data_IF_339120942516
#
_entry.id   IF_339120942516
#
_cell.length_a   1.000
_cell.length_b   1.000
_cell.length_c   1.000
_cell.angle_alpha   90.00
_cell.angle_beta   90.00
_cell.angle_gamma   90.00
#
_symmetry.space_group_name_H-M   'P 1'
#
loop_
_entity.id
_entity.type
_entity.pdbx_description
1 polymer ?
#
# COMPACT_ATOMS: atom_id res chain seq x y z
N UNK A 1 -9.27 -1.55 24.40
CA UNK A 1 -8.02 -1.62 24.93
C UNK A 1 -7.47 -2.64 24.06
N UNK A 2 -6.89 -2.09 22.56
CA UNK A 2 -6.28 -3.08 21.54
C UNK A 2 -4.97 -3.53 21.72
N UNK A 3 -5.02 -5.28 21.57
CA UNK A 3 -3.85 -5.70 21.45
C UNK A 3 -2.53 -5.50 20.87
N UNK A 4 -3.11 -4.27 19.84
CA UNK A 4 -2.07 -3.52 19.53
C UNK A 4 -0.85 -2.44 20.70
N UNK A 5 -1.86 -2.10 21.22
CA UNK A 5 -1.29 -0.82 22.66
C UNK A 5 -0.39 -1.86 23.24
N UNK A 6 -0.72 -2.90 23.54
CA UNK A 6 0.51 -3.98 24.41
C UNK A 6 1.80 -4.73 23.35
N UNK A 7 1.54 -4.42 22.05
CA UNK A 7 3.06 -4.86 21.76
C UNK A 7 3.96 -3.52 21.27
N UNK A 8 3.22 -2.04 21.41
CA UNK A 8 4.27 -0.73 20.90
C UNK A 8 4.55 -0.31 22.16
N UNK A 9 4.58 -0.36 23.11
CA UNK A 9 5.00 0.35 24.62
C UNK A 9 6.21 0.44 24.94
N UNK A 10 7.28 -0.61 24.11
CA UNK A 10 8.58 -0.81 24.26
C UNK A 10 9.22 -1.30 23.03
N UNK A 11 9.52 -0.27 22.22
CA UNK A 11 11.05 -0.09 21.10
C UNK A 11 11.30 1.36 20.86
N UNK A 12 11.86 2.03 21.50
CA UNK A 12 12.49 3.63 20.66
C UNK A 12 13.69 3.32 20.02
N UNK A 13 13.68 1.90 19.35
CA UNK A 13 16.10 1.94 19.26
C UNK A 13 15.46 1.25 17.65
N UNK A 14 16.30 2.25 16.88
CA UNK A 14 16.28 2.28 15.53
C UNK A 14 17.65 1.00 15.11
N UNK A 15 17.61 0.36 16.27
CA UNK A 15 19.27 -0.73 16.50
C UNK A 15 18.55 -2.18 16.00
N UNK A 16 17.34 -2.28 16.25
CA UNK A 16 16.52 -4.04 16.57
C UNK A 16 17.17 -4.79 15.53
N UNK A 17 18.05 -5.94 15.63
CA UNK A 17 18.57 -6.81 14.82
C UNK A 17 17.76 -8.04 14.87
N UNK A 18 16.38 -7.98 15.60
CA UNK A 18 15.36 -8.66 15.95
C UNK A 18 14.60 -8.58 14.78
N UNK A 19 14.31 -7.20 14.63
CA UNK A 19 13.32 -7.24 13.27
C UNK A 19 13.84 -7.64 11.96
N UNK A 20 14.79 -8.01 11.43
CA UNK A 20 15.18 -8.71 10.17
C UNK A 20 14.63 -10.65 10.30
N UNK A 21 14.26 -10.77 11.24
CA UNK A 21 14.16 -12.36 11.55
C UNK A 21 12.93 -12.68 10.24
N UNK A 22 12.09 -11.75 10.37
CA UNK A 22 10.89 -11.09 9.26
C UNK A 22 11.00 -11.15 7.84
N UNK A 23 12.12 -10.94 7.66
CA UNK A 23 12.49 -11.09 6.22
C UNK A 23 13.35 -12.35 5.50
N UNK A 24 12.90 -12.12 3.85
CA UNK A 24 13.62 -13.23 3.64
C UNK A 24 14.46 -12.45 2.65
N UNK A 25 15.72 -12.68 3.01
CA UNK A 25 16.51 -11.72 2.38
C UNK A 25 17.66 -12.92 0.63
N UNK A 26 16.73 -13.87 0.72
CA UNK A 26 17.58 -14.84 -0.55
C UNK A 26 17.00 -13.98 -1.83
N UNK A 27 17.84 -13.30 -2.63
CA UNK A 27 17.85 -12.51 -3.97
C UNK A 27 17.86 -14.17 -4.86
N UNK A 28 17.06 -14.65 -4.76
CA UNK A 28 16.15 -15.73 -5.60
C UNK A 28 16.68 -15.42 -7.02
N UNK A 29 15.88 -14.50 -7.30
CA UNK A 29 15.68 -13.95 -8.86
C UNK A 29 16.43 -12.60 -9.12
N UNK A 30 17.73 -12.60 -8.80
CA UNK A 30 18.74 -11.78 -9.39
C UNK A 30 18.59 -10.31 -8.48
N UNK A 31 19.39 -9.10 -8.68
CA UNK A 31 19.53 -8.19 -7.91
C UNK A 31 18.67 -7.28 -8.88
N UNK A 32 17.15 -6.73 -8.62
CA UNK A 32 16.42 -5.71 -8.80
C UNK A 32 17.45 -4.49 -8.56
N UNK A 33 16.99 -3.23 -9.90
CA UNK A 33 17.82 -2.29 -9.55
C UNK A 33 16.85 -1.08 -8.38
N UNK A 34 17.12 -0.52 -7.79
CA UNK A 34 16.38 0.41 -6.70
C UNK A 34 17.04 1.81 -7.39
N UNK A 35 16.25 2.34 -7.02
CA UNK A 35 16.49 4.15 -7.40
C UNK A 35 15.80 5.00 -6.25
N UNK A 36 16.82 5.62 -5.89
CA UNK A 36 17.36 7.19 -5.27
C UNK A 36 17.39 8.21 -5.73
N UNK A 37 16.30 8.98 -4.44
CA UNK A 37 15.72 10.46 -4.60
C UNK A 37 17.16 10.82 -3.28
N UNK A 38 17.41 12.32 -3.63
CA UNK A 38 18.76 12.76 -3.23
C UNK A 38 18.41 14.33 -3.29
N UNK A 39 18.55 15.12 -2.63
CA UNK A 39 19.05 16.76 -2.23
C UNK A 39 19.28 17.02 -1.10
N UNK A 40 20.39 17.75 -1.29
CA UNK A 40 21.54 17.67 -0.41
C UNK A 40 20.70 18.74 0.70
N UNK A 41 20.18 19.41 0.38
CA UNK A 41 19.88 20.79 1.27
C UNK A 41 18.57 21.70 0.46
N UNK A 42 18.20 22.64 1.21
CA UNK A 42 16.62 23.55 0.64
C UNK A 42 17.36 24.20 -0.68
N UNK A 43 18.40 24.54 -1.03
CA UNK A 43 18.66 25.37 -2.00
C UNK A 43 19.32 24.48 -3.49
N UNK A 44 19.50 22.81 -3.12
CA UNK A 44 19.75 22.10 -4.02
C UNK A 44 18.86 21.62 -5.13
N UNK A 45 18.84 21.34 -6.21
CA UNK A 45 18.10 20.54 -7.09
C UNK A 45 18.93 19.34 -6.50
N UNK A 46 17.06 18.43 -6.89
CA UNK A 46 16.75 16.68 -6.54
C UNK A 46 17.39 16.20 -7.87
N UNK A 47 18.56 15.21 -7.58
CA UNK A 47 18.31 13.84 -8.40
C UNK A 47 17.89 12.75 -8.27
N UNK A 48 18.08 11.92 -9.22
CA UNK A 48 17.94 10.41 -9.19
C UNK A 48 18.48 9.75 -9.34
N UNK A 49 19.61 8.80 -8.90
CA UNK A 49 20.32 7.44 -9.27
C UNK A 49 19.84 6.39 -8.82
N UNK A 50 19.78 5.71 -10.14
CA UNK A 50 19.55 4.32 -10.44
C UNK A 50 20.50 3.16 -9.99
N UNK A 51 20.27 2.69 -8.97
CA UNK A 51 21.18 1.64 -8.10
C UNK A 51 21.03 -0.08 -8.44
N UNK A 52 22.02 -0.50 -9.26
CA UNK A 52 21.49 -1.57 -10.36
C UNK A 52 22.71 -2.81 -9.24
N UNK A 53 23.30 -2.37 -8.69
CA UNK A 53 24.73 -3.13 -8.25
C UNK A 53 24.38 -3.17 -6.39
N UNK A 54 25.03 -3.87 -5.25
CA UNK A 54 25.01 -4.33 -4.10
C UNK A 54 25.97 -2.81 -3.73
N UNK A 55 26.69 -2.92 -4.34
CA UNK A 55 28.08 -1.64 -4.54
C UNK A 55 27.54 -0.51 -4.82
N UNK A 56 27.05 -0.03 -5.68
CA UNK A 56 26.33 1.36 -6.13
C UNK A 56 25.13 1.80 -4.74
N UNK A 57 24.54 0.46 -4.06
CA UNK A 57 23.98 0.82 -3.27
C UNK A 57 24.76 1.18 -1.94
N UNK A 58 26.00 0.80 -1.55
CA UNK A 58 26.72 0.64 -0.31
C UNK A 58 27.64 2.16 -0.81
N UNK A 59 27.92 2.49 -1.96
CA UNK A 59 28.48 3.75 -1.85
C UNK A 59 27.27 5.00 -1.84
N UNK A 60 26.03 4.53 -2.41
CA UNK A 60 25.21 5.67 -1.95
C UNK A 60 24.73 5.79 -0.79
N UNK A 61 24.49 4.55 0.34
CA UNK A 61 23.90 4.79 1.55
C UNK A 61 25.60 5.51 2.49
N UNK A 62 26.63 5.79 2.06
CA UNK A 62 28.05 6.11 2.32
C UNK A 62 27.56 7.26 2.26
N UNK A 63 27.15 8.03 1.42
CA UNK A 63 27.41 9.16 0.28
C UNK A 63 26.59 10.03 1.21
N UNK A 64 25.26 9.25 2.17
CA UNK A 64 24.15 9.98 2.71
C UNK A 64 24.34 10.97 3.66
N UNK A 65 23.85 12.13 3.84
CA UNK A 65 24.33 13.02 5.04
C UNK A 65 23.61 12.42 5.88
N UNK A 66 24.50 12.49 7.29
CA UNK A 66 24.04 11.99 8.11
C UNK A 66 23.11 13.21 8.93
N UNK A 67 22.97 13.54 10.37
CA UNK A 67 21.82 14.03 10.64
C UNK A 67 22.49 15.52 11.08
N UNK A 68 22.99 16.78 10.72
CA UNK A 68 23.84 18.05 10.47
C UNK A 68 23.10 19.39 10.38
N UNK A 69 23.24 20.09 10.75
CA UNK A 69 22.61 21.29 10.88
C UNK A 69 22.91 21.78 9.25
N UNK A 70 24.33 21.50 8.52
CA UNK A 70 24.55 22.32 7.87
C UNK A 70 24.11 21.45 6.55
N UNK A 71 23.24 20.87 6.43
CA UNK A 71 22.60 19.79 5.44
C UNK A 71 20.93 20.08 5.74
N UNK A 72 20.60 21.25 6.07
CA UNK A 72 19.08 21.59 6.22
C UNK A 72 17.93 21.52 5.46
N UNK A 73 17.15 20.63 5.29
CA UNK A 73 16.00 20.18 3.90
C UNK A 73 16.62 19.39 3.19
N UNK A 74 17.55 18.68 3.41
CA UNK A 74 18.13 17.34 2.84
C UNK A 74 17.13 16.00 2.97
N UNK A 75 16.68 15.45 1.58
CA UNK A 75 16.34 14.35 1.07
C UNK A 75 16.61 13.12 0.67
N UNK A 76 16.56 11.94 1.39
CA UNK A 76 16.76 10.68 1.19
C UNK A 76 16.10 10.00 0.98
N UNK A 77 15.47 9.11 -0.37
CA UNK A 77 14.45 8.31 -0.23
C UNK A 77 15.08 6.92 -1.34
N UNK A 78 14.72 5.82 -0.69
CA UNK A 78 14.73 4.63 -1.30
C UNK A 78 13.43 4.30 -1.82
N UNK A 79 13.36 4.16 -2.84
CA UNK A 79 12.69 3.28 -3.71
C UNK A 79 12.88 1.81 -4.27
N UNK A 80 12.17 0.76 -3.42
CA UNK A 80 12.44 -0.45 -3.87
C UNK A 80 11.54 -1.42 -4.44
N UNK A 81 12.04 -1.70 -5.90
CA UNK A 81 11.00 -2.73 -6.22
C UNK A 81 10.35 -3.52 -5.51
N UNK A 82 9.40 -4.59 -5.83
CA UNK A 82 8.88 -5.78 -5.32
C UNK A 82 9.85 -7.36 -6.52
N UNK A 83 10.63 -7.69 -5.57
CA UNK A 83 11.13 -9.33 -6.21
C UNK A 83 9.72 -9.76 -6.34
N UNK A 84 9.40 -10.04 -8.02
CA UNK A 84 8.37 -10.97 -8.13
C UNK A 84 9.42 -12.62 -8.28
N UNK A 85 8.38 -13.51 -7.67
CA UNK A 85 8.80 -14.91 -8.04
C UNK A 85 8.65 -15.06 -9.48
N UNK A 86 9.67 -15.72 -10.03
CA UNK A 86 9.79 -16.09 -11.35
C UNK A 86 8.29 -16.79 -11.86
N UNK A 87 8.27 -16.50 -13.09
CA UNK A 87 6.85 -16.68 -13.89
C UNK A 87 6.36 -18.52 -14.34
N UNK A 88 7.49 -18.95 -13.72
CA UNK A 88 7.20 -20.38 -13.92
C UNK A 88 6.61 -21.02 -12.62
N UNK A 89 6.18 -20.79 -11.92
CA UNK A 89 5.79 -20.78 -10.13
C UNK A 89 4.00 -20.22 -10.69
N UNK A 90 3.95 -18.86 -11.12
CA UNK A 90 2.65 -17.92 -11.82
C UNK A 90 1.63 -18.59 -12.32
N UNK A 91 1.77 -19.89 -13.46
CA UNK A 91 1.17 -20.73 -13.72
C UNK A 91 0.33 -21.65 -13.60
N UNK A 92 0.40 -22.05 -12.29
CA UNK A 92 -0.27 -23.08 -11.93
C UNK A 92 -1.79 -22.96 -11.31
N UNK A 93 -2.60 -21.73 -11.22
CA UNK A 93 -3.65 -21.63 -11.05
C UNK A 93 -4.33 -20.25 -11.96
N UNK A 94 -4.13 -19.63 -12.75
CA UNK A 94 -4.87 -18.84 -13.89
C UNK A 94 -4.86 -17.45 -13.18
N UNK A 95 -4.87 -17.56 -11.93
CA UNK A 95 -4.72 -15.63 -11.32
C UNK A 95 -3.62 -15.78 -10.32
N UNK A 96 -2.96 -14.94 -10.36
CA UNK A 96 -1.86 -14.62 -10.33
C UNK A 96 -1.92 -14.77 -8.67
N UNK A 97 -1.33 -15.86 -8.16
CA UNK A 97 -1.09 -16.19 -6.09
C UNK A 97 -0.83 -15.23 -5.66
N UNK A 98 -1.91 -14.73 -4.97
CA UNK A 98 -1.64 -13.36 -3.96
C UNK A 98 -0.60 -13.82 -3.32
N UNK A 99 0.84 -13.72 -2.92
CA UNK A 99 2.03 -13.81 -2.04
C UNK A 99 1.48 -13.00 -0.75
N UNK A 100 1.32 -13.62 0.18
CA UNK A 100 0.63 -12.40 1.25
C UNK A 100 2.16 -12.26 1.61
N UNK A 101 3.25 -12.40 1.36
CA UNK A 101 4.87 -12.33 2.33
C UNK A 101 5.35 -11.42 1.14
N UNK A 102 4.75 -11.20 -0.06
CA UNK A 102 5.61 -10.51 -1.44
C UNK A 102 6.62 -9.65 -1.10
N UNK A 103 6.15 -8.67 0.44
CA UNK A 103 7.37 -7.58 0.95
C UNK A 103 8.06 -8.35 2.00
N UNK A 104 8.36 -9.37 2.26
CA UNK A 104 9.31 -10.40 3.38
C UNK A 104 10.72 -10.56 1.93
N UNK A 105 9.90 -10.20 0.82
CA UNK A 105 11.22 -10.69 0.24
C UNK A 105 11.86 -9.30 -0.96
N UNK A 106 13.26 -9.18 0.05
CA UNK A 106 13.61 -7.68 -0.63
C UNK A 106 14.82 -7.74 -1.43
N UNK A 107 14.99 -7.14 -2.30
CA UNK A 107 15.59 -6.71 -3.41
C UNK A 107 17.24 -6.81 -3.41
N UNK A 108 17.57 -7.04 -2.33
CA UNK A 108 19.19 -6.94 -1.72
C UNK A 108 19.14 -7.98 -0.55
N UNK A 109 20.61 -7.67 -0.22
CA UNK A 109 21.39 -8.72 1.07
C UNK A 109 20.97 -8.39 2.30
N UNK A 110 21.16 -9.13 3.47
CA UNK A 110 20.83 -8.25 4.78
C UNK A 110 21.71 -7.25 5.33
N UNK A 111 23.02 -7.74 4.82
CA UNK A 111 23.78 -6.97 5.31
C UNK A 111 23.87 -5.46 4.38
N UNK A 112 22.93 -5.17 3.13
CA UNK A 112 22.69 -4.07 2.41
C UNK A 112 21.31 -3.50 2.83
N UNK A 113 20.20 -4.31 3.49
CA UNK A 113 19.60 -3.72 4.58
C UNK A 113 19.38 -3.41 5.47
N UNK A 114 20.39 -3.70 6.33
CA UNK A 114 20.62 -3.25 7.82
C UNK A 114 21.42 -2.36 7.59
N UNK A 115 22.20 -1.52 6.20
CA UNK A 115 22.86 -0.05 6.41
C UNK A 115 21.90 0.87 5.79
N UNK A 116 20.86 -0.08 5.09
CA UNK A 116 19.24 0.95 4.63
C UNK A 116 18.92 1.21 6.29
N UNK A 117 18.39 0.26 7.01
CA UNK A 117 17.83 0.79 8.44
C UNK A 117 18.59 1.60 8.94
N UNK A 118 19.77 1.61 8.94
CA UNK A 118 21.05 2.69 10.07
C UNK A 118 20.78 4.07 9.28
N UNK A 119 21.31 4.02 8.12
CA UNK A 119 21.25 5.28 7.15
C UNK A 119 20.23 6.21 6.80
N UNK A 120 19.27 5.50 6.66
CA UNK A 120 17.83 6.02 6.56
C UNK A 120 16.96 5.84 7.55
N UNK A 121 17.06 5.77 8.70
CA UNK A 121 16.94 5.42 9.89
C UNK A 121 15.65 4.86 9.94
N UNK A 122 15.40 4.01 9.28
CA UNK A 122 14.52 3.29 9.81
C UNK A 122 13.99 2.68 10.61
N UNK A 123 12.75 2.92 11.66
CA UNK A 123 12.34 1.94 12.92
C UNK A 123 11.68 0.77 12.60
N UNK A 124 11.83 0.12 13.43
CA UNK A 124 11.61 -1.62 13.82
C UNK A 124 10.45 -2.19 13.22
N UNK A 125 9.54 -1.12 13.91
CA UNK A 125 7.80 -1.17 13.84
C UNK A 125 7.54 -1.53 11.82
N UNK A 126 8.70 -0.77 11.21
CA UNK A 126 8.23 -1.37 9.65
C UNK A 126 8.46 -2.83 9.53
N UNK A 127 9.50 -3.25 10.17
CA UNK A 127 9.48 -5.00 9.48
C UNK A 127 8.28 -5.74 10.15
N UNK A 128 7.83 -5.08 11.63
CA UNK A 128 7.10 -5.91 12.00
C UNK A 128 5.70 -5.75 11.06
N UNK A 129 5.50 -4.54 10.66
CA UNK A 129 4.11 -4.04 9.74
C UNK A 129 4.31 -4.84 8.41
N UNK A 130 5.09 -5.03 8.08
CA UNK A 130 5.54 -5.13 6.33
C UNK A 130 5.55 -7.16 6.77
N UNK A 131 5.48 -7.39 7.85
CA UNK A 131 5.67 -9.05 7.87
C UNK A 131 4.28 -9.51 8.18
N UNK A 132 3.29 -8.12 8.64
CA UNK A 132 2.16 -8.74 8.92
C UNK A 132 0.97 -7.86 8.31
N UNK A 133 1.00 -7.90 6.95
CA UNK A 133 0.66 -6.98 5.79
C UNK A 133 -1.01 -6.51 6.32
N UNK A 134 -1.09 -5.62 6.85
CA UNK A 134 -2.49 -5.06 7.07
C UNK A 134 -2.04 -3.65 6.77
N UNK A 135 -3.62 -3.10 6.16
CA UNK A 135 -3.71 -1.62 5.78
C UNK A 135 -3.60 -1.09 7.07
N UNK A 136 -2.90 0.03 7.27
CA UNK A 136 -1.96 0.97 8.75
C UNK A 136 -1.50 1.63 8.19
N UNK A 137 -1.81 3.20 8.74
CA UNK A 137 -1.10 4.26 9.37
C UNK A 137 -0.56 4.23 10.52
N UNK A 138 0.75 4.44 11.04
CA UNK A 138 1.37 4.53 12.14
C UNK A 138 1.88 5.41 12.38
N UNK A 139 2.02 6.26 13.37
CA UNK A 139 2.98 7.81 13.90
C UNK A 139 3.26 7.33 15.08
N UNK A 140 4.77 7.44 15.28
CA UNK A 140 5.35 8.18 16.65
C UNK A 140 6.62 8.98 16.73
N UNK A 141 6.51 9.54 17.67
CA UNK A 141 7.55 10.55 17.93
C UNK A 141 8.55 9.33 18.77
N UNK A 142 10.35 9.73 18.25
CA UNK A 142 11.62 8.84 18.69
C UNK A 142 12.19 10.02 18.71
N UNK A 143 13.68 9.16 18.49
CA UNK A 143 14.91 10.04 19.15
C UNK A 143 16.07 9.23 18.58
N UNK A 144 16.48 9.51 17.65
CA UNK A 144 18.45 8.96 17.50
C UNK A 144 19.23 9.49 17.86
N UNK A 145 19.90 9.27 18.81
CA UNK A 145 20.64 9.89 19.95
C UNK A 145 20.32 11.31 20.43
N UNK A 146 20.46 12.47 20.52
CA UNK A 146 19.67 13.45 21.07
C UNK A 146 19.01 14.17 20.12
N UNK A 147 18.50 13.66 19.13
CA UNK A 147 17.80 14.49 18.06
C UNK A 147 16.57 13.60 18.18
N UNK A 148 15.46 14.42 18.23
CA UNK A 148 13.86 14.16 18.06
C UNK A 148 14.10 14.07 16.87
N UNK A 149 13.11 12.93 16.64
CA UNK A 149 12.44 12.84 15.05
C UNK A 149 10.88 12.09 14.90
N UNK A 150 10.09 12.15 14.06
CA UNK A 150 8.73 11.76 14.00
C UNK A 150 8.87 10.99 12.92
N UNK A 151 8.50 9.16 13.33
CA UNK A 151 8.35 8.40 12.00
C UNK A 151 7.25 8.25 11.60
N UNK A 152 6.82 7.74 10.09
CA UNK A 152 5.44 7.72 9.46
C UNK A 152 5.54 6.50 8.81
N UNK A 153 4.39 5.82 9.21
CA UNK A 153 4.81 4.38 8.19
C UNK A 153 3.43 3.95 7.71
N UNK A 154 3.36 3.80 6.10
CA UNK A 154 2.22 3.41 5.73
C UNK A 154 2.44 2.19 5.05
N UNK A 155 1.50 0.71 5.72
CA UNK A 155 1.60 -0.18 4.93
C UNK A 155 -0.04 -0.71 4.06
N UNK A 156 0.28 -1.23 3.25
CA UNK A 156 -0.94 -1.95 2.20
C UNK A 156 -1.24 -3.12 2.91
N UNK A 157 -2.49 -3.82 2.68
CA UNK A 157 -2.87 -5.21 2.99
C UNK A 157 -2.42 -6.01 1.75
N UNK A 158 -2.17 -7.65 2.22
CA UNK A 158 -1.27 -8.07 1.05
C UNK A 158 -2.64 -8.95 0.09
N UNK A 159 -3.99 -8.08 0.52
CA UNK A 159 -4.72 -8.66 -0.17
C UNK A 159 -4.97 -8.28 -1.56
N UNK A 160 -4.07 -7.15 -1.43
CA UNK A 160 -4.38 -5.95 -3.13
C UNK A 160 -3.05 -7.32 -4.17
N UNK A 161 -2.68 -7.11 -5.07
CA UNK A 161 -1.95 -7.90 -5.92
C UNK A 161 -0.84 -6.80 -6.03
N UNK A 162 -1.10 -5.44 -5.35
CA UNK A 162 -0.15 -4.27 -5.09
C UNK A 162 -0.13 -4.28 -3.62
N UNK A 163 0.62 -4.84 -3.25
CA UNK A 163 1.25 -4.70 -1.81
C UNK A 163 2.87 -3.74 -2.00
N UNK A 164 2.39 -2.52 -1.08
CA UNK A 164 3.35 -2.02 -1.18
C UNK A 164 3.55 -1.12 0.20
N UNK A 165 4.36 -0.82 1.09
CA UNK A 165 4.66 0.13 2.27
C UNK A 165 6.04 1.31 2.35
N UNK A 166 5.36 1.92 3.02
CA UNK A 166 6.59 3.87 3.11
C UNK A 166 7.25 3.59 4.60
N UNK A 167 8.15 3.66 5.08
CA UNK A 167 9.11 4.58 6.42
C UNK A 167 9.47 5.67 5.40
N UNK A 168 8.84 6.85 6.57
CA UNK A 168 9.22 8.09 6.91
C UNK A 168 10.08 8.68 7.88
N UNK A 169 11.08 9.21 8.15
CA UNK A 169 11.71 9.05 9.18
C UNK A 169 11.85 11.08 9.16
N UNK A 170 11.50 11.50 9.74
CA UNK A 170 11.72 12.90 9.74
C UNK A 170 12.24 13.65 11.03
N UNK A 171 13.07 15.20 10.76
CA UNK A 171 14.09 15.21 12.02
C UNK A 171 13.17 16.68 11.88
N UNK A 172 12.41 17.42 12.83
CA UNK A 172 11.79 19.03 12.84
C UNK A 172 12.85 19.71 13.00
N UNK A 173 14.12 19.47 13.24
CA UNK A 173 14.87 20.90 13.53
C UNK A 173 16.00 20.77 12.39
N UNK A 174 16.54 19.85 12.12
CA UNK A 174 17.14 19.89 10.63
C UNK A 174 16.58 20.32 9.27
N UNK A 175 14.85 19.62 9.72
CA UNK A 175 14.05 19.36 8.51
C UNK A 175 14.67 18.61 7.65
N UNK A 176 15.61 17.35 7.77
CA UNK A 176 15.94 16.65 6.77
C UNK A 176 14.48 15.02 6.85
N UNK A 177 14.63 15.04 5.39
CA UNK A 177 14.01 13.54 5.34
C UNK A 177 14.43 12.39 5.21
N UNK A 178 13.95 11.18 5.53
CA UNK A 178 14.82 9.81 5.23
C UNK A 178 13.49 9.13 4.90
N UNK A 179 13.97 8.18 4.12
CA UNK A 179 13.02 7.25 3.98
C UNK A 179 12.81 6.11 2.76
N UNK A 180 12.24 5.16 2.84
CA UNK A 180 12.20 3.84 2.25
C UNK A 180 10.59 3.56 1.34
N UNK A 181 10.90 3.29 0.35
CA UNK A 181 9.54 2.65 -0.25
C UNK A 181 9.82 0.88 -0.60
N UNK A 182 8.76 0.45 -0.40
CA UNK A 182 9.17 -1.50 -0.67
C UNK A 182 8.22 -1.26 -1.74
N UNK A 183 8.20 -2.63 -2.64
CA UNK A 183 7.19 -3.38 -3.37
C UNK A 183 6.90 -2.46 -5.11
N UNK A 184 7.43 -1.09 -5.00
CA UNK A 184 7.07 -0.37 -6.32
C UNK A 184 7.34 -0.58 -7.42
N UNK A 185 6.63 -1.06 -8.56
CA UNK A 185 6.90 -1.24 -9.96
C UNK A 185 7.19 0.07 -10.42
N UNK A 186 7.92 -0.63 -11.77
CA UNK A 186 8.63 0.73 -12.42
C UNK A 186 8.11 1.56 -13.33
N UNK A 187 6.45 1.38 -13.06
CA UNK A 187 5.27 2.37 -13.28
C UNK A 187 4.88 3.43 -12.00
N UNK A 188 5.59 2.74 -10.98
CA UNK A 188 4.84 3.54 -9.57
C UNK A 188 5.91 4.89 -9.82
N UNK A 189 7.23 4.07 -9.71
CA UNK A 189 8.35 5.28 -10.06
C UNK A 189 8.21 5.69 -10.66
N UNK A 190 7.65 5.86 -11.50
CA UNK A 190 7.58 6.96 -12.72
C UNK A 190 6.39 8.09 -12.33
N UNK A 191 5.69 7.28 -11.73
CA UNK A 191 4.03 8.21 -11.38
C UNK A 191 4.69 9.24 -9.98
N UNK A 192 5.71 8.37 -8.91
CA UNK A 192 5.83 9.27 -7.84
C UNK A 192 7.16 10.30 -8.09
N UNK A 193 8.00 10.10 -9.21
CA UNK A 193 8.78 10.95 -10.18
C UNK A 193 7.73 12.22 -10.52
N UNK A 194 6.75 11.84 -11.55
CA UNK A 194 5.76 12.69 -11.66
C UNK A 194 5.44 13.64 -10.71
N UNK A 195 4.63 12.99 -10.01
CA UNK A 195 4.50 14.20 -8.65
C UNK A 195 5.54 15.12 -8.02
N UNK A 196 6.44 14.45 -7.54
CA UNK A 196 8.30 15.29 -7.42
C UNK A 196 8.39 16.03 -7.79
N UNK A 197 8.31 16.12 -9.19
CA UNK A 197 8.71 17.38 -10.19
C UNK A 197 7.22 18.08 -10.14
N UNK A 198 6.73 18.03 -10.13
CA UNK A 198 5.28 19.05 -9.98
C UNK A 198 5.34 19.56 -7.98
N UNK A 199 5.60 19.12 -7.15
CA UNK A 199 6.07 18.93 -6.26
C UNK A 199 7.27 19.46 -5.04
N UNK A 200 8.14 20.04 -6.17
CA UNK A 200 9.74 20.05 -5.29
C UNK A 200 9.85 21.10 -4.26
N UNK A 201 8.99 22.21 -4.13
CA UNK A 201 9.00 23.13 -3.23
C UNK A 201 8.89 22.42 -1.95
N UNK A 202 8.23 21.19 -1.76
CA UNK A 202 6.95 20.32 -1.02
C UNK A 202 8.51 19.56 -0.52
N UNK A 203 9.09 19.05 -0.95
CA UNK A 203 10.46 18.01 -0.90
C UNK A 203 10.82 17.78 0.41
N UNK A 204 11.04 18.88 1.84
CA UNK A 204 11.31 18.38 3.04
C UNK A 204 10.04 18.13 3.72
N UNK A 205 8.40 18.36 3.38
CA UNK A 205 7.68 17.67 3.98
C UNK A 205 7.32 16.54 3.87
N UNK A 206 7.27 15.64 5.00
CA UNK A 206 6.77 14.30 5.16
C UNK A 206 5.38 13.83 3.87
N UNK A 207 4.51 14.92 4.26
CA UNK A 207 3.33 14.53 3.91
C UNK A 207 3.13 14.76 2.29
N UNK A 208 4.27 15.17 1.56
CA UNK A 208 4.50 15.52 -0.11
C UNK A 208 4.27 13.47 -0.40
N UNK A 209 4.95 13.12 0.40
CA UNK A 209 5.12 11.22 0.08
C UNK A 209 4.23 10.74 0.74
N UNK A 210 3.80 10.61 1.45
CA UNK A 210 2.49 10.38 2.10
C UNK A 210 1.52 11.01 1.06
N UNK A 211 1.64 11.86 0.80
CA UNK A 211 0.29 11.91 -0.08
C UNK A 211 0.62 11.02 -1.44
N UNK A 212 1.71 10.99 -2.10
CA UNK A 212 1.94 10.47 -3.38
C UNK A 212 1.64 9.25 -3.21
N UNK A 213 2.27 8.25 -2.11
CA UNK A 213 1.75 6.81 -1.71
C UNK A 213 0.07 6.66 -1.73
N UNK A 214 -0.77 7.56 -0.83
CA UNK A 214 -1.83 7.66 -1.17
C UNK A 214 -2.65 8.02 -2.48
N UNK A 215 -2.28 8.45 -3.40
CA UNK A 215 -2.43 8.91 -4.92
C UNK A 215 -2.13 7.17 -5.39
N UNK A 216 -1.18 6.48 -5.70
CA UNK A 216 -0.40 5.24 -5.64
C UNK A 216 -1.83 4.50 -5.47
N UNK A 217 -1.74 4.06 -4.15
CA UNK A 217 -2.55 3.47 -3.51
C UNK A 217 -4.37 3.35 -3.66
N UNK A 218 -4.76 4.64 -4.02
CA UNK A 218 -6.01 5.10 -4.65
C UNK A 218 -6.30 4.40 -5.84
N UNK A 219 -5.06 5.02 -7.00
CA UNK A 219 -5.32 4.06 -8.64
C UNK A 219 -4.79 2.84 -8.46
N UNK A 220 -4.10 2.51 -7.57
CA UNK A 220 -4.43 0.83 -7.71
C UNK A 220 -5.73 0.13 -7.06
N UNK A 221 -6.36 0.28 -5.75
CA UNK A 221 -7.51 -0.29 -5.26
C UNK A 221 -8.55 0.54 -6.62
N UNK A 222 -8.69 1.33 -6.71
CA UNK A 222 -9.54 1.80 -7.31
C UNK A 222 -9.96 0.67 -9.07
N UNK A 223 -8.69 0.63 -9.62
CA UNK A 223 -8.51 0.00 -10.41
C UNK A 223 -8.89 -1.70 -10.20
N UNK A 224 -8.41 -2.69 -9.32
CA UNK A 224 -9.10 -3.96 -8.88
C UNK A 224 -10.64 -3.73 -8.74
N UNK A 225 -10.97 -2.90 -8.06
CA UNK A 225 -12.24 -2.34 -8.08
C UNK A 225 -13.20 -2.83 -8.73
N UNK A 226 -12.86 -1.85 -9.81
CA UNK A 226 -13.84 -1.20 -11.40
C UNK A 226 -13.89 -2.87 -11.71
N UNK A 227 -12.09 -3.51 -12.33
CA UNK A 227 -12.12 -4.80 -12.46
C UNK A 227 -13.02 -6.03 -11.81
N UNK A 228 -13.28 -6.16 -10.82
CA UNK A 228 -14.37 -7.12 -10.29
C UNK A 228 -15.84 -6.69 -10.39
N UNK A 229 -15.98 -5.26 -9.44
CA UNK A 229 -17.22 -5.16 -10.21
C UNK A 229 -17.55 -5.20 -11.61
N UNK A 230 -16.93 -4.71 -12.70
CA UNK A 230 -17.19 -5.21 -14.38
C UNK A 230 -17.35 -6.81 -13.85
N UNK A 231 -16.34 -7.35 -13.52
CA UNK A 231 -16.34 -8.88 -14.10
C UNK A 231 -18.23 -9.34 -13.31
N UNK A 232 -18.30 -8.80 -11.90
CA UNK A 232 -19.37 -9.08 -11.21
C UNK A 232 -20.53 -9.02 -11.83
N UNK A 233 -20.71 -7.61 -12.61
CA UNK A 233 -21.95 -7.28 -12.92
C UNK A 233 -22.33 -8.38 -14.89
N UNK A 234 -21.17 -8.05 -15.20
CA UNK A 234 -21.30 -8.92 -16.57
C UNK A 234 -21.42 -10.52 -16.40
N UNK A 235 -21.44 -11.28 -14.94
CA UNK A 235 -21.73 -12.41 -14.85
C UNK A 235 -23.06 -12.59 -14.30
N UNK A 236 -23.54 -11.20 -13.61
CA UNK A 236 -24.89 -11.27 -13.62
C UNK A 236 -25.57 -11.12 -14.75
N UNK A 237 -25.69 -10.24 -15.58
CA UNK A 237 -26.25 -10.14 -16.87
C UNK A 237 -26.16 -11.51 -17.74
N UNK A 238 -25.18 -12.53 -17.41
CA UNK A 238 -25.41 -13.88 -17.75
C UNK A 238 -26.24 -14.38 -17.60
N UNK A 239 -26.75 -13.77 -16.30
CA UNK A 239 -27.82 -15.19 -15.76
C UNK A 239 -29.62 -15.29 -16.00
N UNK A 240 -29.54 -13.56 -16.07
CA UNK A 240 -30.77 -13.24 -16.74
C UNK A 240 -31.07 -13.81 -18.03
N UNK A 241 -30.53 -14.30 -18.73
CA UNK A 241 -30.44 -14.79 -20.65
C UNK A 241 -30.96 -16.13 -20.61
N UNK A 242 -31.53 -16.87 -20.56
CA UNK A 242 -32.11 -18.11 -20.62
C UNK A 242 -31.80 -18.36 -22.07
N UNK A 243 -30.94 -19.68 -22.28
CA UNK A 243 -30.52 -20.42 -23.28
C UNK A 243 -31.05 -20.90 -23.62
N UNK A 244 -32.03 -20.01 -25.14
CA UNK A 244 -32.92 -20.50 -25.65
C UNK A 244 -32.27 -21.36 -26.90
N UNK A 245 -30.98 -21.52 -27.19
CA UNK A 245 -30.31 -22.70 -27.78
C UNK A 245 -29.04 -22.85 -27.51
N UNK A 246 -29.25 -24.31 -27.01
CA UNK A 246 -27.63 -25.74 -27.07
C UNK A 246 -27.80 -26.53 -25.44
N UNK A 247 -28.26 -27.26 -25.23
CA UNK A 247 -28.57 -28.46 -24.28
C UNK A 247 -26.90 -29.04 -23.22
N UNK A 248 -26.01 -28.72 -24.14
CA UNK A 248 -25.08 -29.55 -23.63
C UNK A 248 -23.23 -28.59 -23.46
N UNK A 249 -23.44 -27.55 -24.19
CA UNK A 249 -21.97 -26.86 -24.32
C UNK A 249 -21.61 -26.22 -23.16
N UNK A 250 -22.60 -25.23 -22.38
CA UNK A 250 -22.08 -24.06 -21.45
C UNK A 250 -22.32 -24.64 -20.10
N UNK A 251 -22.29 -25.28 -19.72
CA UNK A 251 -22.52 -26.24 -18.02
C UNK A 251 -20.89 -25.85 -17.47
N UNK A 252 -19.68 -25.92 -18.35
CA UNK A 252 -18.61 -25.46 -17.59
C UNK A 252 -18.34 -23.73 -17.51
N UNK A 253 -19.22 -22.87 -18.17
CA UNK A 253 -18.48 -21.78 -17.91
C UNK A 253 -19.71 -21.24 -17.00
N UNK A 254 -20.96 -21.21 -16.68
CA UNK A 254 -21.79 -20.34 -15.50
C UNK A 254 -22.03 -21.68 -14.23
N UNK A 255 -20.14 -21.71 -13.81
CA UNK A 255 -20.70 -22.16 -12.56
C UNK A 255 -20.94 -21.07 -11.42
N UNK A 256 -21.91 -20.96 -10.73
CA UNK A 256 -22.32 -20.49 -9.77
C UNK A 256 -21.29 -20.15 -8.54
N UNK A 257 -20.56 -21.31 -8.14
CA UNK A 257 -19.09 -21.28 -7.43
C UNK A 257 -18.17 -20.10 -8.45
N UNK A 258 -18.11 -19.64 -9.30
CA UNK A 258 -17.44 -18.49 -9.66
C UNK A 258 -17.80 -17.33 -9.05
N UNK A 259 -19.40 -16.85 -9.65
CA UNK A 259 -20.22 -16.10 -9.03
C UNK A 259 -20.22 -16.17 -7.37
N UNK A 260 -20.03 -16.47 -6.49
CA UNK A 260 -19.95 -16.61 -5.25
C UNK A 260 -18.36 -16.22 -5.13
N UNK A 261 -17.70 -16.90 -5.59
CA UNK A 261 -15.82 -16.56 -5.81
C UNK A 261 -15.84 -15.01 -6.05
N UNK A 262 -16.29 -14.30 -6.82
CA UNK A 262 -16.43 -13.24 -7.30
C UNK A 262 -17.04 -11.84 -6.08
N UNK A 263 -18.09 -12.82 -5.59
CA UNK A 263 -18.78 -11.87 -4.61
C UNK A 263 -17.78 -11.74 -3.21
N UNK A 264 -17.69 -12.87 -3.06
CA UNK A 264 -16.17 -13.02 -1.69
C UNK A 264 -15.01 -11.98 -1.66
N UNK A 265 -14.78 -12.02 -3.54
CA UNK A 265 -13.59 -11.01 -3.36
C UNK A 265 -14.25 -9.23 -3.59
N UNK A 266 -15.02 -9.27 -4.26
CA UNK A 266 -15.39 -7.66 -4.08
C UNK A 266 -15.91 -7.22 -2.66
N UNK A 267 -17.02 -8.17 -1.69
CA UNK A 267 -16.37 -8.22 -0.34
C UNK A 267 -15.76 -7.89 0.27
N UNK A 268 -14.40 -8.95 0.36
CA UNK A 268 -13.19 -8.45 0.95
C UNK A 268 -12.26 -7.14 0.61
N UNK A 269 -12.70 -6.75 -0.72
CA UNK A 269 -12.18 -5.37 -0.90
C UNK A 269 -12.80 -4.35 -0.67
N UNK A 270 -14.10 -4.11 -0.07
CA UNK A 270 -14.78 -3.51 0.72
C UNK A 270 -14.90 -3.37 1.77
N UNK A 271 -14.19 -4.45 2.67
CA UNK A 271 -13.54 -3.88 4.04
C UNK A 271 -12.29 -3.44 3.76
N UNK A 272 -11.50 -3.55 2.90
CA UNK A 272 -10.11 -3.22 3.12
C UNK A 272 -10.39 -2.00 2.41
N UNK A 273 -11.17 -1.52 1.49
CA UNK A 273 -11.36 0.17 1.55
C UNK A 273 -11.60 0.90 2.52
N UNK A 274 -12.79 -0.11 3.48
CA UNK A 274 -13.55 0.53 4.34
C UNK A 274 -11.94 0.78 5.33
N UNK A 275 -11.15 -0.68 5.99
CA UNK A 275 -9.73 -0.57 6.57
C UNK A 275 -9.10 0.84 6.40
N UNK A 276 -8.66 1.01 5.06
CA UNK A 276 -7.98 2.18 4.55
C UNK A 276 -8.94 3.41 4.69
N UNK A 277 -9.30 3.42 4.49
CA UNK A 277 -10.43 4.67 4.85
C UNK A 277 -10.38 5.04 6.29
N UNK A 278 -10.48 4.09 7.02
CA UNK A 278 -10.03 4.69 8.36
C UNK A 278 -8.64 4.81 9.29
N UNK A 279 -7.67 4.30 8.25
CA UNK A 279 -6.41 4.98 8.28
C UNK A 279 -6.03 6.42 7.81
N UNK A 280 -7.03 6.49 6.91
CA UNK A 280 -6.26 7.86 6.47
C UNK A 280 -7.17 8.90 7.68
N UNK A 281 -8.78 8.68 7.91
CA UNK A 281 -9.21 8.81 8.76
C UNK A 281 -7.94 9.19 10.17
N UNK A 282 -6.77 8.00 10.93
CA UNK A 282 -6.47 8.13 11.76
C UNK A 282 -5.27 9.72 11.04
N UNK A 283 -4.87 9.85 10.06
CA UNK A 283 -3.77 10.64 9.69
C UNK A 283 -4.21 12.14 9.77
N UNK A 284 -5.87 12.16 9.69
CA UNK A 284 -6.45 13.07 9.65
C UNK A 284 -5.51 14.77 10.98
N UNK A 285 -5.23 13.42 11.79
CA UNK A 285 -4.57 14.05 13.24
C UNK A 285 -3.38 14.88 13.09
N UNK A 286 -3.03 14.31 11.93
CA UNK A 286 -1.19 14.79 12.03
C UNK A 286 -1.21 15.90 10.78
N UNK A 287 -2.80 16.94 10.46
CA UNK A 287 -2.60 17.37 9.13
C UNK A 287 -1.73 19.08 9.19
N UNK A 288 -2.44 19.16 10.64
CA UNK A 288 -1.95 20.58 11.57
C UNK A 288 -0.24 20.83 11.43
N UNK A 289 0.09 19.50 11.70
CA UNK A 289 1.62 19.47 11.73
C UNK A 289 2.25 19.65 10.42
N UNK A 290 1.72 19.24 9.61
CA UNK A 290 2.18 18.93 8.10
C UNK A 290 1.85 20.74 7.37
N UNK A 291 0.46 20.95 7.30
CA UNK A 291 0.40 22.51 7.27
C UNK A 291 1.29 23.35 7.94
N UNK A 292 1.85 23.17 9.46
CA UNK A 292 2.64 24.05 9.85
C UNK A 292 3.88 24.30 9.04
N UNK A 293 4.53 23.36 8.23
CA UNK A 293 5.85 22.96 7.69
C UNK A 293 5.93 23.64 6.10
N UNK A 294 4.69 24.19 5.74
CA UNK A 294 4.29 24.82 4.81
C UNK A 294 4.77 26.34 5.09
N UNK A 295 5.97 26.73 4.41
CA UNK A 295 6.20 28.42 4.92
C UNK A 295 5.22 29.10 3.88
N UNK A 296 4.85 29.16 2.81
CA UNK A 296 4.33 29.92 1.60
C UNK A 296 3.32 29.78 2.08
N UNK A 297 2.66 30.34 1.89
CA UNK A 297 1.31 30.88 1.90
C UNK A 297 0.35 30.59 0.42
N UNK A 298 1.02 30.61 -0.66
CA UNK A 298 0.24 30.06 -1.73
C UNK A 298 0.40 28.55 -2.17
N UNK A 299 1.68 28.36 -1.45
CA UNK A 299 1.90 26.69 -1.71
C UNK A 299 0.72 26.35 -0.21
N UNK A 300 0.83 26.69 0.53
CA UNK A 300 -0.49 26.33 1.79
C UNK A 300 -1.67 26.36 1.24
N UNK A 301 -2.14 27.04 0.50
CA UNK A 301 -3.41 27.20 -0.23
C UNK A 301 -3.57 26.32 -1.28
N UNK A 302 -2.35 26.28 -2.00
CA UNK A 302 -2.71 25.16 -3.50
C UNK A 302 -2.67 23.39 -2.77
N UNK A 303 -1.86 23.06 -1.70
CA UNK A 303 -1.85 22.10 -1.21
C UNK A 303 -2.28 22.21 0.40
N UNK A 304 -3.22 21.83 0.51
CA UNK A 304 -3.40 22.03 2.19
C UNK A 304 -3.45 20.06 2.64
N UNK A 305 -3.14 19.90 3.37
CA UNK A 305 -3.14 18.48 3.91
C UNK A 305 -4.74 18.02 4.34
N UNK A 306 -4.95 18.76 4.98
CA UNK A 306 -6.80 18.27 5.46
C UNK A 306 -7.68 18.00 4.48
N UNK A 307 -7.59 18.77 3.73
CA UNK A 307 -8.13 18.98 1.82
C UNK A 307 -8.32 17.79 1.29
N UNK A 308 -6.77 17.53 1.37
CA UNK A 308 -5.84 16.34 0.13
C UNK A 308 -7.08 15.22 0.71
N UNK A 309 -6.53 14.89 2.46
CA UNK A 309 -7.36 13.57 2.78
C UNK A 309 -8.62 13.45 2.79
N UNK A 310 -9.34 14.14 2.55
CA UNK A 310 -10.55 14.58 3.26
C UNK A 310 -11.49 14.43 1.72
N UNK A 311 -11.00 14.69 0.59
CA UNK A 311 -11.31 14.69 -0.79
C UNK A 311 -10.72 13.18 -1.28
N UNK A 312 -9.70 12.99 -0.97
CA UNK A 312 -9.34 11.27 -1.02
C UNK A 312 -10.39 10.60 -0.48
N UNK A 313 -10.63 10.73 0.86
CA UNK A 313 -11.79 9.97 1.87
C UNK A 313 -12.92 9.87 0.94
N UNK A 314 -13.57 10.84 0.78
CA UNK A 314 -15.14 10.78 -0.35
C UNK A 314 -14.56 9.94 -1.01
N UNK A 315 -13.63 10.04 -2.02
CA UNK A 315 -13.30 9.07 -3.45
C UNK A 315 -13.27 7.85 -2.79
N UNK A 316 -12.70 7.30 -1.66
CA UNK A 316 -12.98 5.85 -0.87
C UNK A 316 -14.69 5.43 -0.75
N UNK A 317 -15.13 6.21 -0.41
CA UNK A 317 -16.68 6.83 0.56
C UNK A 317 -17.35 5.93 -0.99
N UNK A 318 -17.55 6.64 -2.06
CA UNK A 318 -18.25 6.40 -3.67
C UNK A 318 -17.93 5.31 -3.79
N UNK A 319 -16.39 5.08 -3.75
CA UNK A 319 -16.04 3.98 -3.94
C UNK A 319 -16.50 2.55 -3.27
N UNK A 320 -16.68 2.93 -2.03
CA UNK A 320 -17.07 1.34 -1.31
C UNK A 320 -18.90 1.42 -1.47
N UNK A 321 -19.08 2.76 -1.66
CA UNK A 321 -20.39 2.31 -2.03
C UNK A 321 -21.05 1.51 -3.08
N UNK A 322 -20.14 1.86 -4.32
CA UNK A 322 -20.21 1.01 -5.71
C UNK A 322 -20.34 -0.29 -5.20
N UNK A 323 -19.29 -0.82 -4.64
CA UNK A 323 -19.35 -2.28 -4.22
C UNK A 323 -20.90 -2.71 -3.34
N UNK A 324 -21.08 -1.98 -2.32
CA UNK A 324 -22.48 -2.19 -2.07
C UNK A 324 -23.55 -2.55 -2.78
N UNK A 325 -23.73 -1.58 -4.06
CA UNK A 325 -25.11 -1.23 -4.68
C UNK A 325 -24.78 -2.59 -5.15
N UNK A 326 -23.60 -2.56 -6.15
CA UNK A 326 -23.25 -4.30 -7.03
C UNK A 326 -23.75 -5.41 -6.35
N UNK A 327 -23.18 -5.66 -5.02
CA UNK A 327 -23.07 -6.83 -4.09
C UNK A 327 -24.86 -6.57 -3.66
N UNK A 328 -25.36 -5.87 -3.62
CA UNK A 328 -26.79 -6.04 -2.68
C UNK A 328 -27.45 -5.95 -4.11
N UNK A 329 -27.22 -5.55 -5.25
CA UNK A 329 -27.99 -5.58 -6.71
C UNK A 329 -27.81 -7.99 -6.98
N UNK A 330 -26.69 -8.37 -6.80
CA UNK A 330 -26.16 -9.73 -7.16
C UNK A 330 -26.89 -10.72 -6.14
N UNK A 331 -27.23 -9.70 -4.80
CA UNK A 331 -28.11 -10.90 -3.71
C UNK A 331 -29.34 -10.64 -3.90
N UNK A 332 -30.13 -9.81 -4.33
CA UNK A 332 -31.18 -9.48 -4.96
C UNK A 332 -31.73 -10.51 -6.17
N UNK A 333 -30.43 -10.42 -7.23
CA UNK A 333 -30.80 -11.29 -8.52
C UNK A 333 -30.63 -12.80 -7.75
N UNK A 334 -29.98 -12.98 -7.01
CA UNK A 334 -29.88 -14.49 -6.50
C UNK A 334 -31.07 -15.27 -5.91
N UNK A 335 -32.01 -13.69 -4.99
CA UNK A 335 -32.98 -14.64 -4.59
C UNK A 335 -33.96 -14.66 -5.54
N UNK A 336 -34.26 -13.84 -6.34
CA UNK A 336 -35.06 -14.16 -7.38
C UNK A 336 -35.11 -15.26 -8.42
N UNK A 337 -33.58 -15.53 -8.48
CA UNK A 337 -33.93 -16.84 -9.82
C UNK A 337 -33.62 -18.26 -8.91
N UNK A 338 -34.04 -18.20 -7.26
CA UNK A 338 -33.88 -18.95 -6.62
C UNK A 338 -35.49 -19.39 -6.28
N UNK A 339 -35.85 -18.32 -5.87
CA UNK A 339 -37.37 -18.21 -6.27
C UNK A 339 -38.43 -18.81 -7.31
N UNK A 340 -37.82 -18.57 -8.50
CA UNK A 340 -38.22 -18.95 -9.60
C UNK A 340 -37.89 -20.56 -10.23
N UNK A 341 -36.96 -21.51 -9.05
CA UNK A 341 -36.69 -22.78 -9.55
C UNK A 341 -36.10 -23.03 -8.61
N UNK A 342 -37.36 -24.13 -7.29
CA UNK A 342 -37.15 -24.70 -6.04
C UNK A 342 -36.23 -25.93 -6.15
N UNK A 343 -35.17 -25.64 -7.26
CA UNK A 343 -34.16 -26.78 -7.14
C UNK A 343 -33.01 -26.41 -7.04
N UNK A 344 -32.93 -25.14 -6.41
CA UNK A 344 -31.32 -24.63 -6.27
C UNK A 344 -31.14 -24.31 -4.89
N UNK A 345 -31.62 -24.26 -3.93
CA UNK A 345 -31.58 -24.44 -2.36
C UNK A 345 -30.47 -23.92 -1.82
N UNK A 346 -29.76 -25.25 -2.33
CA UNK A 346 -27.97 -25.30 -1.88
C UNK A 346 -27.49 -24.28 -2.04
N UNK A 347 -27.62 -23.02 -2.92
CA UNK A 347 -26.89 -21.95 -3.53
C UNK A 347 -26.55 -20.82 -2.24
N UNK A 348 -28.50 -20.89 -1.51
CA UNK A 348 -28.72 -19.73 -0.64
C UNK A 348 -28.41 -19.87 0.37
N UNK A 349 -27.82 -21.53 0.94
CA UNK A 349 -27.13 -21.90 1.77
C UNK A 349 -25.40 -21.65 2.60
N UNK A 350 -25.33 -21.76 0.85
CA UNK A 350 -23.74 -21.10 0.59
C UNK A 350 -23.58 -19.49 0.50
N UNK A 351 -24.18 -18.82 -0.07
CA UNK A 351 -24.34 -17.64 0.33
C UNK A 351 -24.61 -16.68 1.71
N UNK A 352 -25.38 -17.45 2.52
CA UNK A 352 -26.01 -17.16 3.72
C UNK A 352 -24.67 -17.62 4.71
N UNK A 353 -24.12 -18.44 4.75
CA UNK A 353 -22.89 -18.99 5.04
C UNK A 353 -21.76 -17.86 4.86
N UNK A 354 -21.09 -17.53 3.72
CA UNK A 354 -20.35 -16.75 3.36
C UNK A 354 -20.63 -15.03 3.90
N UNK A 355 -21.88 -14.79 3.97
CA UNK A 355 -22.23 -13.58 4.15
C UNK A 355 -22.11 -13.56 5.92
N UNK A 356 -22.22 -14.72 6.75
CA UNK A 356 -22.24 -14.74 8.02
C UNK A 356 -20.33 -14.44 8.33
N UNK A 357 -19.29 -15.36 7.34
CA UNK A 357 -18.46 -15.60 7.33
C UNK A 357 -17.71 -14.52 7.08
N UNK A 358 -18.24 -13.18 6.38
CA UNK A 358 -17.90 -11.84 6.43
C UNK A 358 -18.12 -10.80 7.46
N UNK A 359 -19.08 -11.11 8.49
CA UNK A 359 -19.23 -10.65 9.31
C UNK A 359 -18.83 -11.10 10.58
N UNK A 360 -17.70 -12.01 10.67
CA UNK A 360 -17.02 -12.01 11.86
C UNK A 360 -15.74 -11.68 11.49
#
# INVERSE_FOLDING_TARGET
MDYLDLLWKDTADFTCTKAFNHFKFEPKFGEQPCEALVRENESSDYTYKLLCTSEQRKQWLSDIPGIKQEHTGSVSILFCARQQPPRSIAKQDGEAAHNRHVLEHLPFPVETFQDVVVKLYVHDAFAKLTARPTSTFWKADSAVGDKKCVVYILCVDSILVNHTAICLTYFPDTKQLFGVFLGCEPQDIRHIKSRIARGQHLLSNPFLFLAIFIELEKKHRFEDVDKRVDDLEIKMKGLDKPSLFSPKSLLSEQDPGNLVKLYLKLSRLKVELTTWNGQLQNMQSCTEFFSSLIKDQAAKSAFNPGDYLSRTMNSFNEKILRCETVMEGTSLAFQAVCDSSPSNTNLMDRMKDADIEIQL
#
